data_IF_823344420304
#
_entry.id   IF_823344420304
#
_cell.length_a   1.000
_cell.length_b   1.000
_cell.length_c   1.000
_cell.angle_alpha   90.00
_cell.angle_beta   90.00
_cell.angle_gamma   90.00
#
_symmetry.space_group_name_H-M   'P 1'
#
loop_
_entity.id
_entity.type
_entity.pdbx_description
1 polymer ?
#
# COMPACT_ATOMS: atom_id res chain seq x y z
N UNK A 1 -6.17 -36.63 42.80
CA UNK A 1 -5.68 -35.03 42.43
C UNK A 1 -6.35 -34.58 41.37
N UNK A 2 -7.11 -33.45 40.91
CA UNK A 2 -7.27 -33.18 39.99
C UNK A 2 -6.65 -31.99 39.15
N UNK A 3 -6.09 -32.41 37.84
CA UNK A 3 -5.08 -31.61 37.53
C UNK A 3 -6.09 -30.95 36.91
N UNK A 4 -5.97 -29.34 37.10
CA UNK A 4 -6.30 -28.29 36.21
C UNK A 4 -5.58 -28.07 34.66
N UNK A 5 -6.68 -28.41 33.97
CA UNK A 5 -6.00 -28.80 32.32
C UNK A 5 -6.27 -27.35 31.78
N UNK A 6 -7.04 -25.98 32.31
CA UNK A 6 -7.50 -24.69 32.17
C UNK A 6 -6.43 -23.60 31.37
N UNK A 7 -6.57 -23.51 30.07
CA UNK A 7 -5.22 -23.05 29.65
C UNK A 7 -5.45 -21.41 30.21
N UNK A 8 -4.74 -20.81 30.93
CA UNK A 8 -4.78 -19.57 30.97
C UNK A 8 -4.07 -18.60 29.85
N UNK A 9 -5.04 -18.08 28.62
CA UNK A 9 -4.54 -17.31 27.60
C UNK A 9 -4.50 -15.72 28.55
N UNK A 10 -3.55 -15.13 28.57
CA UNK A 10 -3.17 -13.52 28.45
C UNK A 10 -3.13 -13.05 27.61
N UNK A 11 -4.25 -11.19 27.46
CA UNK A 11 -4.12 -10.46 26.57
C UNK A 11 -3.23 -10.41 25.47
N UNK A 12 -2.35 -10.80 25.41
CA UNK A 12 -1.36 -10.99 24.80
C UNK A 12 -1.17 -12.26 23.88
N UNK A 13 -1.80 -13.06 24.42
CA UNK A 13 -1.60 -14.23 23.02
C UNK A 13 -2.71 -13.87 21.93
N UNK A 14 -4.02 -13.35 22.55
CA UNK A 14 -5.18 -12.57 21.65
C UNK A 14 -4.45 -11.74 20.78
N UNK A 15 -3.70 -10.98 20.95
CA UNK A 15 -2.90 -9.65 20.12
C UNK A 15 -2.50 -10.15 19.04
N UNK A 16 -1.63 -11.87 19.83
CA UNK A 16 -0.52 -11.98 18.65
C UNK A 16 -0.62 -11.92 17.03
N UNK A 17 -2.08 -12.12 16.54
CA UNK A 17 -2.60 -12.34 15.76
C UNK A 17 -3.41 -11.10 15.00
N UNK A 18 -3.45 -9.75 15.77
CA UNK A 18 -3.27 -8.75 15.34
C UNK A 18 -2.14 -8.18 14.62
N UNK A 19 -1.10 -8.77 15.78
CA UNK A 19 -0.06 -8.42 15.53
C UNK A 19 0.78 -8.65 14.10
N UNK A 20 0.71 -9.96 14.13
CA UNK A 20 1.02 -10.92 12.52
C UNK A 20 0.05 -10.28 11.56
N UNK A 21 -0.73 -9.99 11.81
CA UNK A 21 -1.87 -9.52 10.81
C UNK A 21 -1.14 -8.19 10.05
N UNK A 22 -1.12 -7.33 11.21
CA UNK A 22 -0.11 -5.76 11.01
C UNK A 22 1.14 -5.93 10.05
N UNK A 23 2.07 -6.53 10.59
CA UNK A 23 3.55 -7.11 10.04
C UNK A 23 2.90 -7.69 8.77
N UNK A 24 2.31 -8.57 8.18
CA UNK A 24 2.06 -9.01 7.01
C UNK A 24 1.74 -7.94 6.02
N UNK A 25 0.32 -7.20 6.22
CA UNK A 25 0.00 -6.27 5.77
C UNK A 25 0.82 -4.93 5.57
N UNK A 26 2.23 -4.47 6.76
CA UNK A 26 2.69 -3.61 6.18
C UNK A 26 3.71 -4.16 5.58
N UNK A 27 4.71 -5.48 5.69
CA UNK A 27 5.62 -5.85 4.24
C UNK A 27 4.33 -5.54 2.84
N UNK A 28 3.48 -6.31 3.07
CA UNK A 28 2.70 -6.20 1.10
C UNK A 28 2.48 -4.66 0.85
N UNK A 29 2.57 -3.93 1.67
CA UNK A 29 2.56 -1.88 1.54
C UNK A 29 4.06 -1.72 1.31
N UNK A 30 4.47 -1.81 1.68
CA UNK A 30 6.24 -1.74 1.96
C UNK A 30 6.61 -2.22 -0.07
N UNK A 31 6.77 -3.70 -0.06
CA UNK A 31 6.81 -4.16 -1.27
C UNK A 31 5.60 -3.27 -2.24
N UNK A 32 4.72 -3.54 -2.28
CA UNK A 32 3.70 -2.29 -2.90
C UNK A 32 4.31 -1.02 -3.69
N UNK A 33 4.59 -0.31 -2.67
CA UNK A 33 5.30 0.88 -2.54
C UNK A 33 7.04 1.00 -3.31
N UNK A 34 7.54 -0.40 -3.18
CA UNK A 34 9.15 -0.82 -3.80
C UNK A 34 8.67 -0.41 -5.13
N UNK A 35 7.36 -1.51 -5.40
CA UNK A 35 7.58 -1.97 -7.03
C UNK A 35 7.33 -0.79 -7.36
N UNK A 36 6.11 0.08 -7.35
CA UNK A 36 5.97 1.20 -7.68
C UNK A 36 6.73 2.43 -7.68
N UNK A 37 7.96 2.62 -7.03
CA UNK A 37 8.79 3.60 -7.07
C UNK A 37 9.92 3.04 -7.65
N UNK A 38 10.50 1.88 -7.75
CA UNK A 38 11.77 1.13 -8.09
C UNK A 38 11.60 0.14 -9.69
N UNK A 39 10.11 0.27 -9.69
CA UNK A 39 10.13 -0.70 -11.16
C UNK A 39 9.63 -0.28 -11.91
N UNK A 40 8.56 0.94 -11.80
CA UNK A 40 8.47 2.04 -13.00
C UNK A 40 9.24 2.73 -13.17
N UNK A 41 9.43 2.39 -14.83
CA UNK A 41 10.24 3.50 -15.70
C UNK A 41 9.55 4.32 -16.06
N UNK A 42 10.49 5.80 -16.36
CA UNK A 42 9.73 6.74 -16.63
C UNK A 42 8.74 6.94 -17.53
N UNK A 43 8.81 5.93 -18.53
CA UNK A 43 8.37 5.39 -20.11
C UNK A 43 6.72 4.81 -19.67
N UNK A 44 6.79 3.84 -18.45
CA UNK A 44 5.87 2.91 -18.27
C UNK A 44 4.32 4.14 -17.65
N UNK A 45 3.50 3.39 -18.07
CA UNK A 45 2.30 4.36 -17.69
C UNK A 45 1.99 4.59 -16.23
N UNK A 46 1.23 5.70 -15.96
CA UNK A 46 1.10 6.44 -14.96
C UNK A 46 0.47 5.25 -13.66
N UNK A 47 0.98 5.31 -12.80
CA UNK A 47 1.03 4.19 -11.67
C UNK A 47 -0.90 4.38 -11.02
N UNK A 48 -0.81 3.55 -10.52
CA UNK A 48 -2.53 3.99 -9.82
C UNK A 48 -2.66 4.76 -8.19
N UNK A 49 -1.32 4.90 -7.75
CA UNK A 49 -0.99 5.61 -6.67
C UNK A 49 -1.02 7.23 -7.48
N UNK A 50 -0.46 7.20 -8.37
CA UNK A 50 -0.25 8.64 -9.00
C UNK A 50 -1.52 8.85 -9.18
N UNK A 51 -2.23 8.26 -10.09
CA UNK A 51 -3.34 8.94 -10.52
C UNK A 51 -4.54 8.91 -8.83
N UNK A 52 -4.33 8.12 -8.13
CA UNK A 52 -4.98 8.36 -6.98
C UNK A 52 -4.78 9.49 -6.72
N UNK A 53 -3.41 9.70 -6.05
CA UNK A 53 -2.61 11.37 -5.67
C UNK A 53 -3.54 12.56 -6.03
N UNK A 54 -3.28 12.39 -7.18
CA UNK A 54 -3.79 13.40 -8.25
C UNK A 54 -5.33 13.84 -8.29
N UNK A 55 -6.13 12.74 -7.98
CA UNK A 55 -7.67 12.52 -8.06
C UNK A 55 -8.06 13.74 -6.36
N UNK A 56 -7.17 13.16 -5.55
CA UNK A 56 -7.25 13.39 -3.55
C UNK A 56 -6.45 14.67 -3.84
N UNK A 57 -6.07 14.91 -4.71
CA UNK A 57 -4.75 16.66 -4.42
C UNK A 57 -4.05 16.05 -3.09
N UNK A 58 -3.45 14.99 -3.27
CA UNK A 58 -2.28 14.80 -2.12
C UNK A 58 -1.24 15.70 -2.65
N UNK A 59 -0.30 16.30 -2.27
CA UNK A 59 0.50 17.30 -1.90
C UNK A 59 1.75 16.47 -2.40
N UNK A 60 1.95 15.37 -2.17
CA UNK A 60 3.12 14.31 -2.47
C UNK A 60 3.54 13.76 -3.19
N UNK A 61 4.37 13.99 -3.80
CA UNK A 61 4.97 12.53 -5.08
C UNK A 61 4.59 11.28 -4.78
N UNK A 62 3.49 10.55 -5.17
CA UNK A 62 3.13 9.25 -5.10
C UNK A 62 3.57 8.04 -6.16
N UNK A 63 4.83 8.27 -6.77
CA UNK A 63 5.64 7.30 -7.67
C UNK A 63 6.46 8.29 -8.22
N UNK A 64 7.18 7.56 -9.50
CA UNK A 64 8.58 8.29 -10.12
C UNK A 64 8.17 9.46 -11.29
N UNK A 65 7.07 9.57 -11.53
CA UNK A 65 6.93 10.61 -12.20
C UNK A 65 6.51 12.02 -12.14
N UNK A 66 6.80 13.00 -12.64
CA UNK A 66 6.40 14.36 -11.92
C UNK A 66 5.27 14.95 -12.61
N UNK A 67 4.83 15.63 -11.25
CA UNK A 67 3.04 16.02 -11.33
C UNK A 67 2.36 16.78 -12.05
N UNK A 68 3.20 17.27 -13.27
CA UNK A 68 3.07 18.06 -14.51
C UNK A 68 3.11 17.07 -15.81
N UNK A 69 3.63 15.95 -15.72
CA UNK A 69 3.82 14.90 -16.57
C UNK A 69 2.02 14.09 -16.07
N UNK A 70 2.04 13.64 -14.75
CA UNK A 70 0.63 13.00 -14.65
C UNK A 70 -1.05 13.84 -15.07
N UNK A 71 -0.25 15.06 -14.84
CA UNK A 71 -1.47 15.75 -15.30
C UNK A 71 -1.81 16.02 -16.47
N UNK A 72 -0.96 15.86 -17.88
CA UNK A 72 -1.16 15.63 -19.21
C UNK A 72 -1.21 14.26 -19.51
N UNK A 73 -0.96 13.27 -18.58
CA UNK A 73 -1.24 12.10 -19.56
C UNK A 73 -2.16 11.74 -18.98
N UNK A 74 -3.19 11.73 -17.39
CA UNK A 74 -4.16 11.29 -17.08
C UNK A 74 -5.11 11.71 -17.52
N UNK A 75 -5.63 12.93 -18.51
CA UNK A 75 -6.83 13.18 -19.63
C UNK A 75 -6.90 12.32 -20.75
N UNK A 76 -5.93 12.05 -21.06
CA UNK A 76 -5.52 11.10 -22.44
C UNK A 76 -5.77 9.56 -22.17
N UNK A 77 -5.62 9.24 -20.63
CA UNK A 77 -6.19 7.76 -20.76
C UNK A 77 -7.31 7.43 -20.52
N UNK A 78 -8.49 8.65 -19.73
CA UNK A 78 -9.86 8.47 -19.52
C UNK A 78 -10.24 8.73 -20.87
N UNK A 79 -10.03 9.74 -21.91
CA UNK A 79 -10.73 9.53 -23.17
C UNK A 79 -10.61 8.27 -23.98
N UNK A 80 -9.42 7.14 -23.33
CA UNK A 80 -9.17 6.24 -24.28
C UNK A 80 -9.59 4.38 -23.85
N UNK A 81 -9.83 4.61 -22.42
CA UNK A 81 -10.88 3.97 -22.13
C UNK A 81 -12.58 3.72 -22.52
#
# INVERSE_FOLDING_TARGET
>A
MAVDLKQHLELADYLGVVAVWCIFFSILFVLSVIFNFVCIKKDDDITALERWGYKKNIGVKLGPHRRSMVARQLPQTIEMD
#
